data_IF_203529105237
#
_entry.id   IF_203529105237
#
_cell.length_a   1.000
_cell.length_b   1.000
_cell.length_c   1.000
_cell.angle_alpha   90.00
_cell.angle_beta   90.00
_cell.angle_gamma   90.00
#
_symmetry.space_group_name_H-M   'P 1'
#
loop_
_entity.id
_entity.type
_entity.pdbx_description
1 polymer ?
#
# COMPACT_ATOMS: atom_id res chain seq x y z
N UNK A 1 5.26 15.88 33.40
CA UNK A 1 4.57 15.23 32.75
C UNK A 1 4.62 15.88 31.39
N UNK A 2 5.08 15.36 30.34
CA UNK A 2 4.66 16.83 28.96
C UNK A 2 4.14 15.59 28.29
N UNK A 3 2.65 15.98 27.66
CA UNK A 3 2.26 15.02 27.01
C UNK A 3 2.95 15.22 25.44
N UNK A 4 3.60 14.36 24.75
CA UNK A 4 3.78 14.80 23.35
C UNK A 4 2.62 14.18 22.68
N UNK A 5 2.07 15.57 22.19
CA UNK A 5 1.05 14.82 21.07
C UNK A 5 2.25 14.28 19.82
N UNK A 6 1.55 13.43 19.93
CA UNK A 6 1.99 11.77 18.39
C UNK A 6 1.48 12.76 17.19
N UNK A 7 3.02 13.53 16.30
CA UNK A 7 2.65 13.90 14.82
C UNK A 7 1.91 12.34 14.22
N UNK A 8 1.40 12.00 14.02
CA UNK A 8 0.84 11.32 13.37
C UNK A 8 0.81 11.86 11.80
N UNK A 9 1.82 11.26 10.87
CA UNK A 9 1.84 11.90 9.87
C UNK A 9 3.22 12.33 9.33
N UNK A 10 4.15 12.38 9.94
CA UNK A 10 5.57 11.97 9.41
C UNK A 10 5.95 11.05 8.72
N UNK A 11 6.13 10.45 7.06
CA UNK A 11 6.13 9.29 6.26
C UNK A 11 7.53 9.62 7.24
N UNK A 12 7.86 8.64 7.70
CA UNK A 12 9.54 8.68 8.68
C UNK A 12 10.96 8.09 7.65
N UNK A 13 11.53 9.57 6.84
CA UNK A 13 12.76 9.55 6.56
C UNK A 13 12.37 9.64 4.77
N UNK A 14 11.41 9.14 4.61
CA UNK A 14 11.01 8.69 2.82
C UNK A 14 11.71 10.19 2.13
N UNK A 15 11.31 11.21 2.87
CA UNK A 15 11.49 12.53 2.32
C UNK A 15 12.71 13.22 1.66
N UNK A 16 13.67 12.55 2.93
CA UNK A 16 15.55 12.44 2.18
C UNK A 16 16.19 11.34 1.40
N UNK A 17 15.31 10.21 1.07
CA UNK A 17 15.74 9.27 0.51
C UNK A 17 15.91 9.98 -1.11
N UNK A 18 17.12 10.20 -1.78
CA UNK A 18 17.73 10.73 -2.64
C UNK A 18 17.80 9.61 -4.00
N UNK A 19 17.42 8.07 -3.44
CA UNK A 19 17.29 6.86 -4.22
C UNK A 19 18.79 6.03 -4.52
N UNK A 20 20.05 6.16 -3.87
CA UNK A 20 20.80 5.77 -3.90
C UNK A 20 21.03 4.37 -3.33
N UNK A 21 20.34 3.80 -2.75
CA UNK A 21 20.16 2.08 -2.04
C UNK A 21 18.32 1.91 -2.35
N UNK A 22 18.08 0.89 -2.91
CA UNK A 22 17.05 0.82 -3.23
C UNK A 22 16.52 -0.18 -2.28
N UNK A 23 17.71 -0.99 -1.37
CA UNK A 23 17.29 -1.75 -0.73
C UNK A 23 16.31 -1.21 0.91
N UNK A 24 17.46 0.18 0.96
CA UNK A 24 16.94 0.48 2.30
C UNK A 24 15.79 1.46 1.60
N UNK A 25 15.01 1.94 0.73
CA UNK A 25 13.84 2.61 0.63
C UNK A 25 13.08 1.51 0.67
N UNK A 26 13.18 0.24 0.22
CA UNK A 26 12.24 -0.73 0.15
C UNK A 26 11.86 -1.53 1.81
N UNK A 27 12.56 -1.06 2.71
CA UNK A 27 12.77 -1.22 3.94
C UNK A 27 11.75 -0.82 4.78
N UNK A 28 12.04 0.51 4.51
CA UNK A 28 11.86 1.92 5.15
C UNK A 28 9.93 1.73 4.26
N UNK A 29 9.79 1.62 3.00
CA UNK A 29 8.24 2.02 2.45
C UNK A 29 7.51 0.41 3.29
N UNK A 30 8.57 -0.83 3.33
CA UNK A 30 7.88 -2.19 3.91
C UNK A 30 7.31 -1.75 5.37
N UNK A 31 7.88 -1.19 6.23
CA UNK A 31 8.21 -1.04 7.63
C UNK A 31 7.24 0.25 7.33
N UNK A 32 6.72 0.85 6.81
CA UNK A 32 5.99 2.40 7.08
C UNK A 32 4.60 1.66 6.71
N UNK A 33 4.08 0.94 5.64
CA UNK A 33 3.12 0.02 5.08
C UNK A 33 2.71 -0.58 6.15
N UNK A 34 3.20 -1.28 6.83
CA UNK A 34 2.87 -2.17 8.20
C UNK A 34 2.66 -1.40 9.01
N UNK A 35 3.21 -0.23 9.66
CA UNK A 35 2.78 0.68 10.56
C UNK A 35 1.37 1.55 10.42
N UNK A 36 1.19 1.65 8.99
CA UNK A 36 -0.13 2.48 8.36
C UNK A 36 -1.08 1.18 8.58
N UNK A 37 -1.05 0.17 8.31
CA UNK A 37 -2.38 -1.05 8.40
C UNK A 37 -2.19 -1.55 9.95
N UNK A 38 -1.28 -1.74 10.99
CA UNK A 38 -1.45 -1.67 12.23
C UNK A 38 -2.24 -0.85 12.61
N UNK A 39 -1.88 0.83 12.67
CA UNK A 39 -2.51 1.87 13.27
C UNK A 39 -4.02 2.06 12.43
N UNK A 40 -3.93 1.45 11.34
CA UNK A 40 -5.89 1.16 10.78
C UNK A 40 -6.57 -0.11 11.34
N UNK A 41 -6.01 -1.45 11.43
CA UNK A 41 -6.85 -2.18 12.23
C UNK A 41 -6.83 -1.77 13.74
N UNK A 42 -6.07 -1.05 14.86
CA UNK A 42 -6.28 -0.46 16.09
C UNK A 42 -7.73 0.51 15.79
N UNK A 43 -7.47 1.31 15.13
CA UNK A 43 -8.33 2.53 14.83
C UNK A 43 -9.63 1.77 14.43
N UNK A 44 -9.74 0.52 14.03
CA UNK A 44 -10.91 -0.13 13.76
C UNK A 44 -11.94 -0.64 15.11
N UNK A 45 -10.65 -1.33 15.59
CA UNK A 45 -10.81 -1.72 16.66
C UNK A 45 -11.29 -1.03 17.71
N UNK A 46 -10.82 0.16 17.90
CA UNK A 46 -11.39 1.40 18.88
C UNK A 46 -12.57 1.94 18.81
N UNK A 47 -12.69 1.59 16.97
CA UNK A 47 -14.45 1.52 17.28
C UNK A 47 -15.39 1.04 16.79
N UNK A 48 -15.50 -0.28 17.41
CA UNK A 48 -16.11 -1.25 17.38
C UNK A 48 -16.57 -1.76 16.21
N UNK A 49 -15.37 -1.72 14.80
CA UNK A 49 -15.64 -1.94 13.12
C UNK A 49 -14.76 -2.68 13.17
N UNK A 50 -15.48 -3.82 12.50
CA UNK A 50 -15.00 -4.92 11.73
C UNK A 50 -13.88 -4.91 11.11
N UNK A 51 -12.71 -5.75 11.42
CA UNK A 51 -11.40 -5.93 11.14
C UNK A 51 -11.66 -5.33 9.66
N UNK A 52 -10.31 -5.09 9.07
CA UNK A 52 -10.07 -4.65 7.45
C UNK A 52 -9.65 -6.01 7.23
N UNK A 53 -10.37 -6.21 6.19
CA UNK A 53 -10.64 -7.52 5.05
C UNK A 53 -9.32 -7.49 4.18
N UNK A 54 -8.63 -6.46 4.03
CA UNK A 54 -7.86 -5.95 2.65
C UNK A 54 -6.76 -4.73 3.71
N UNK A 55 -5.63 -4.96 3.55
CA UNK A 55 -4.81 -4.06 3.73
C UNK A 55 -3.87 -3.53 3.02
N UNK A 56 -3.20 -2.61 3.38
CA UNK A 56 -1.89 -2.00 2.03
C UNK A 56 -1.35 -3.20 1.78
N UNK A 57 -0.57 -4.22 2.28
CA UNK A 57 0.56 -5.51 1.99
C UNK A 57 -0.40 -5.67 0.95
N UNK A 58 -1.56 -6.70 1.16
CA UNK A 58 -1.96 -7.80 0.43
C UNK A 58 -1.65 -6.94 -1.35
N UNK A 59 -1.63 -5.78 -1.22
CA UNK A 59 -1.35 -5.36 -2.71
C UNK A 59 -0.06 -4.75 -3.44
N UNK A 60 0.65 -5.10 -2.42
CA UNK A 60 2.42 -5.49 -3.00
C UNK A 60 2.52 -6.74 -3.44
N UNK A 61 2.28 -7.98 -3.01
CA UNK A 61 2.10 -9.55 -3.30
C UNK A 61 0.92 -9.52 -4.20
N UNK A 62 -0.12 -9.25 -4.60
CA UNK A 62 -1.08 -9.37 -4.89
C UNK A 62 -2.10 -8.51 -5.86
N UNK A 63 -2.85 -8.62 -6.75
CA UNK A 63 -3.65 -7.12 -6.73
C UNK A 63 -5.31 -8.05 -6.16
N UNK A 64 -5.69 -7.45 -5.28
CA UNK A 64 -6.80 -8.15 -4.36
C UNK A 64 -8.08 -7.74 -5.68
N UNK A 65 -9.12 -8.80 -5.80
CA UNK A 65 -10.34 -8.51 -6.43
C UNK A 65 -10.92 -7.17 -6.05
N UNK A 66 -11.36 -6.48 -7.03
CA UNK A 66 -12.32 -5.26 -6.29
C UNK A 66 -13.38 -6.24 -6.26
N UNK A 67 -14.07 -6.12 -4.80
CA UNK A 67 -15.05 -5.72 -4.28
C UNK A 67 -16.16 -5.17 -4.77
N UNK A 68 -17.30 -6.41 -5.37
CA UNK A 68 -18.47 -5.82 -5.94
C UNK A 68 -19.74 -5.78 -4.57
N UNK A 69 -20.15 -4.49 -4.43
CA UNK A 69 -21.44 -4.00 -4.24
C UNK A 69 -22.91 -4.80 -4.61
N UNK A 70 -23.31 -6.01 -4.63
CA UNK A 70 -24.48 -6.28 -5.10
C UNK A 70 -25.72 -5.25 -4.18
N UNK A 71 -26.46 -4.84 -5.19
CA UNK A 71 -27.69 -4.40 -4.69
C UNK A 71 -29.32 -5.10 -5.24
N UNK A 72 -29.02 -6.49 -5.08
CA UNK A 72 -30.00 -7.68 -5.13
C UNK A 72 -31.26 -6.81 -4.30
N UNK A 73 -31.94 -7.65 -4.15
CA UNK A 73 -33.04 -7.59 -3.10
C UNK A 73 -32.74 -8.72 -2.34
N UNK A 74 -32.08 -9.75 -2.73
CA UNK A 74 -31.98 -10.42 -2.18
C UNK A 74 -30.72 -11.04 -1.10
N UNK A 75 -30.37 -9.80 -0.79
CA UNK A 75 -28.81 -10.13 0.08
C UNK A 75 -29.37 -9.46 1.58
N UNK A 76 -28.92 -10.07 2.78
CA UNK A 76 -29.42 -9.81 3.49
C UNK A 76 -28.58 -8.36 4.30
N UNK A 77 -28.99 -7.79 5.23
CA UNK A 77 -28.37 -6.39 5.41
C UNK A 77 -27.10 -6.77 5.97
N UNK A 78 -26.50 -8.30 6.89
CA UNK A 78 -25.84 -8.04 7.37
C UNK A 78 -24.72 -8.45 6.34
N UNK A 79 -25.21 -9.44 5.12
CA UNK A 79 -24.46 -9.51 3.68
C UNK A 79 -23.99 -8.18 2.89
N UNK A 80 -24.71 -6.99 3.24
CA UNK A 80 -25.07 -5.52 2.18
C UNK A 80 -23.82 -4.67 3.00
N UNK A 81 -23.87 -5.15 4.51
CA UNK A 81 -23.30 -4.53 5.48
C UNK A 81 -21.50 -5.03 5.45
N UNK A 82 -21.66 -6.11 5.20
CA UNK A 82 -20.26 -6.74 4.75
C UNK A 82 -19.25 -6.26 3.73
N UNK A 83 -20.28 -6.57 2.45
CA UNK A 83 -19.72 -5.99 1.44
C UNK A 83 -19.25 -4.74 1.40
N UNK A 84 -20.19 -3.56 1.60
CA UNK A 84 -20.23 -2.27 1.83
C UNK A 84 -18.54 -2.51 2.83
N UNK A 85 -18.18 -2.62 4.15
CA UNK A 85 -16.54 -2.79 4.79
C UNK A 85 -15.68 -3.37 3.76
N UNK A 86 -15.58 -4.36 3.09
CA UNK A 86 -15.08 -4.96 2.37
C UNK A 86 -14.62 -3.71 1.06
N UNK A 87 -15.46 -3.15 0.20
CA UNK A 87 -15.24 -2.24 -0.60
C UNK A 87 -14.76 -0.76 -0.22
N UNK A 88 -14.35 -0.72 1.43
CA UNK A 88 -14.43 0.61 1.91
C UNK A 88 -12.84 0.40 2.15
N UNK A 89 -12.82 -0.65 2.42
CA UNK A 89 -11.25 -1.02 3.22
C UNK A 89 -10.36 -1.19 2.03
N UNK A 90 -10.77 -1.63 0.74
CA UNK A 90 -9.99 -2.28 -0.62
C UNK A 90 -9.77 -0.99 -1.13
N UNK A 91 -10.45 0.47 -1.31
CA UNK A 91 -10.71 1.44 -1.75
C UNK A 91 -9.78 1.93 -0.93
N UNK A 92 -9.86 2.27 0.27
CA UNK A 92 -8.35 3.19 1.23
C UNK A 92 -7.09 2.45 1.15
N UNK A 93 -7.22 0.77 1.12
CA UNK A 93 -6.29 0.36 0.79
C UNK A 93 -5.03 0.68 -0.30
N UNK A 94 -6.04 0.74 -1.70
CA UNK A 94 -5.06 1.00 -3.02
C UNK A 94 -4.91 2.45 -2.85
N UNK A 95 -5.55 3.11 -2.39
CA UNK A 95 -6.08 4.86 -2.32
C UNK A 95 -4.47 5.10 -1.98
N UNK A 96 -4.18 4.69 -0.35
CA UNK A 96 -3.18 5.35 0.59
C UNK A 96 -2.09 4.51 -0.10
N UNK A 97 -2.14 3.32 -1.02
CA UNK A 97 -0.56 2.73 -1.45
C UNK A 97 -0.44 3.74 -2.76
N UNK A 98 -1.41 3.64 -3.42
CA UNK A 98 -0.74 4.76 -4.48
C UNK A 98 -0.26 6.12 -3.86
N UNK A 99 -0.93 7.03 -3.16
CA UNK A 99 -0.56 8.27 -2.60
C UNK A 99 0.69 8.09 -2.20
N UNK A 100 0.81 6.87 -1.23
CA UNK A 100 2.27 6.52 -0.53
C UNK A 100 3.55 6.42 -1.59
N UNK A 101 3.35 5.78 -2.65
CA UNK A 101 4.39 5.69 -4.28
C UNK A 101 4.44 7.31 -4.83
N UNK A 102 3.78 8.18 -4.53
CA UNK A 102 3.57 9.06 -5.47
C UNK A 102 4.20 10.51 -4.21
N UNK A 103 4.50 9.64 -3.27
CA UNK A 103 4.98 10.27 -2.50
C UNK A 103 6.33 10.38 -2.04
N UNK A 104 6.91 8.83 -1.73
CA UNK A 104 7.76 8.02 -1.44
C UNK A 104 8.51 7.95 -2.65
N UNK A 105 8.28 8.17 -3.84
CA UNK A 105 8.96 7.33 -5.10
C UNK A 105 9.92 8.77 -5.63
N UNK A 106 11.16 8.25 -5.29
CA UNK A 106 12.11 8.95 -5.82
C UNK A 106 12.55 9.14 -7.10
N UNK A 107 12.79 10.36 -8.03
CA UNK A 107 12.81 10.37 -9.09
C UNK A 107 13.48 9.66 -9.76
N UNK A 108 14.48 9.11 -9.67
CA UNK A 108 15.66 8.36 -9.98
C UNK A 108 14.97 6.94 -10.41
N UNK A 109 13.91 6.23 -9.40
CA UNK A 109 13.43 5.25 -9.44
C UNK A 109 12.07 5.36 -10.60
N UNK A 110 11.23 6.60 -10.48
CA UNK A 110 10.51 6.73 -11.71
C UNK A 110 10.88 6.85 -13.24
N UNK A 111 12.11 7.42 -13.67
CA UNK A 111 12.93 7.63 -14.38
C UNK A 111 13.08 5.79 -15.08
N UNK A 112 12.87 4.55 -14.35
CA UNK A 112 13.03 3.21 -14.98
C UNK A 112 10.86 3.14 -15.10
N UNK A 113 10.42 3.43 -14.49
CA UNK A 113 9.07 2.83 -14.88
C UNK A 113 8.38 3.70 -15.70
N UNK A 114 6.95 3.00 -16.06
CA UNK A 114 6.37 3.52 -17.77
C UNK A 114 5.72 4.78 -17.43
N UNK A 115 5.72 5.63 -17.93
CA UNK A 115 5.03 7.25 -17.99
C UNK A 115 3.47 7.25 -17.38
N UNK A 116 2.38 6.34 -17.62
CA UNK A 116 1.63 5.78 -17.09
C UNK A 116 1.51 5.01 -15.69
N UNK A 117 2.10 5.17 -14.82
CA UNK A 117 2.85 4.77 -13.22
C UNK A 117 1.60 4.96 -12.52
N UNK A 118 1.12 6.17 -12.44
CA UNK A 118 -0.17 6.63 -11.48
C UNK A 118 -1.64 5.85 -11.99
N UNK A 119 -1.53 5.35 -13.33
CA UNK A 119 -2.70 4.13 -13.62
C UNK A 119 -2.67 3.12 -13.83
N UNK A 120 -1.30 2.83 -13.68
CA UNK A 120 -1.10 0.92 -12.92
C UNK A 120 -1.72 0.57 -11.64
N UNK A 121 -1.73 -0.76 -11.37
CA UNK A 121 -2.24 -1.38 -10.20
C UNK A 121 -1.33 -1.43 -9.21
N UNK A 122 -0.98 -1.46 -7.62
CA UNK A 122 0.05 -0.61 -7.04
C UNK A 122 0.87 -2.27 -6.76
N UNK A 123 -0.04 -3.29 -7.25
CA UNK A 123 1.11 -4.73 -7.25
C UNK A 123 2.11 -4.52 -8.23
N UNK A 124 1.82 -3.94 -10.04
CA UNK A 124 2.03 -3.84 -10.85
C UNK A 124 3.70 -3.09 -10.84
N UNK A 125 3.23 -1.84 -10.30
CA UNK A 125 4.41 -0.52 -9.81
C UNK A 125 5.07 -1.51 -8.77
N UNK A 126 4.83 -2.47 -7.46
CA UNK A 126 5.51 -2.86 -6.90
C UNK A 126 6.94 -3.99 -7.59
N UNK A 127 5.86 -4.63 -8.24
CA UNK A 127 6.68 -5.64 -9.25
C UNK A 127 7.93 -5.22 -10.18
N UNK A 128 7.24 -3.98 -10.59
CA UNK A 128 8.45 -3.65 -11.55
C UNK A 128 9.45 -2.62 -11.18
N UNK A 129 9.62 -1.99 -9.71
CA UNK A 129 10.42 -2.13 -8.87
C UNK A 129 11.37 -2.87 -8.46
N UNK A 130 10.80 -3.93 -7.90
CA UNK A 130 12.08 -5.38 -7.43
C UNK A 130 12.20 -5.58 -8.51
N UNK A 131 11.77 -5.85 -9.83
CA UNK A 131 12.28 -6.34 -10.75
C UNK A 131 13.33 -5.45 -11.58
N UNK A 132 13.22 -4.13 -11.58
CA UNK A 132 14.24 -3.12 -12.44
C UNK A 132 15.27 -2.78 -10.63
N UNK A 133 15.08 -2.82 -10.18
CA UNK A 133 15.99 -2.10 -8.88
C UNK A 133 16.17 -3.36 -7.44
N UNK A 134 15.29 -4.12 -7.47
CA UNK A 134 15.62 -5.21 -6.63
C UNK A 134 16.68 -6.03 -6.84
N UNK A 135 17.60 -6.32 -5.51
CA UNK A 135 18.43 -7.22 -5.29
C UNK A 135 17.77 -8.59 -6.31
N UNK A 136 18.34 -8.39 -7.89
CA UNK A 136 18.25 -9.76 -8.71
C UNK A 136 19.55 -10.17 -8.42
N UNK A 137 19.48 -11.62 -8.84
CA UNK A 137 19.92 -12.52 -8.28
C UNK A 137 21.62 -12.46 -9.19
N UNK A 138 22.36 -12.93 -8.49
CA UNK A 138 23.32 -13.22 -9.54
C UNK A 138 23.03 -14.38 -10.65
N UNK A 139 22.31 -14.32 -11.90
CA UNK A 139 22.66 -15.41 -12.56
C UNK A 139 22.58 -14.78 -13.80
N UNK A 140 24.28 -15.34 -14.46
CA UNK A 140 24.39 -14.84 -16.00
C UNK A 140 23.62 -15.47 -16.86
N UNK A 141 24.49 -14.62 -18.00
CA UNK A 141 23.93 -15.14 -19.59
C UNK A 141 24.54 -14.37 -20.35
N UNK A 142 25.20 -14.31 -20.61
CA UNK A 142 26.00 -13.16 -22.22
C UNK A 142 25.50 -13.65 -23.38
N UNK A 143 25.74 -12.44 -24.05
CA UNK A 143 25.67 -12.19 -25.33
C UNK A 143 27.39 -11.78 -25.79
#
# INVERSE_FOLDING_TARGET
MVKAHTRSGQILGLEKFNGEDYTMWRDKVLTHIETLDETYQRGLLEKDQPSATVVMMDFLDTTPEKPIISVAEEISQEEAKKQRWRYQHWTRARSALLNLFNQALPNVFLSGLPDQVSKMNPCDIWKELEQKYGLGDAGGGGH
#
